data_IF_693271722479
#
_entry.id   IF_693271722479
#
_cell.length_a   1.000
_cell.length_b   1.000
_cell.length_c   1.000
_cell.angle_alpha   90.00
_cell.angle_beta   90.00
_cell.angle_gamma   90.00
#
_symmetry.space_group_name_H-M   'P 1'
#
loop_
_entity.id
_entity.type
_entity.pdbx_description
1 polymer ?
#
# COMPACT_ATOMS: atom_id res chain seq x y z
N UNK A 1 -9.51 37.12 -1.35
CA UNK A 1 -10.68 36.36 -1.66
C UNK A 1 -10.52 35.24 -0.34
N UNK A 2 -11.49 35.18 0.63
CA UNK A 2 -12.18 34.37 1.95
C UNK A 2 -11.89 32.65 1.06
N UNK A 3 -10.98 31.77 1.54
CA UNK A 3 -11.64 30.11 0.25
C UNK A 3 -12.43 30.24 1.91
N UNK A 4 -13.79 29.15 1.49
CA UNK A 4 -14.81 28.32 2.15
C UNK A 4 -14.12 26.91 1.97
N UNK A 5 -14.02 25.79 3.07
CA UNK A 5 -14.12 24.59 2.41
C UNK A 5 -15.11 24.17 1.83
N UNK A 6 -14.68 22.95 1.11
CA UNK A 6 -16.20 22.09 0.12
C UNK A 6 -16.55 21.40 1.60
N UNK A 7 -18.02 21.40 1.30
CA UNK A 7 -19.19 20.65 2.79
C UNK A 7 -18.57 19.39 2.95
N UNK A 8 -18.33 18.42 1.92
CA UNK A 8 -17.19 17.05 2.07
C UNK A 8 -15.98 17.03 2.94
N UNK A 9 -15.37 18.68 3.44
CA UNK A 9 -14.19 18.37 4.01
C UNK A 9 -14.69 17.36 5.62
N UNK A 10 -15.89 17.52 6.43
CA UNK A 10 -16.53 17.36 7.45
C UNK A 10 -16.30 16.08 7.29
N UNK A 11 -17.05 15.36 6.00
CA UNK A 11 -17.07 14.09 5.59
C UNK A 11 -15.34 13.53 6.01
N UNK A 12 -14.34 14.06 4.99
CA UNK A 12 -13.21 13.85 5.65
C UNK A 12 -12.43 13.87 7.13
N UNK A 13 -13.03 14.82 7.59
CA UNK A 13 -12.43 14.93 8.56
C UNK A 13 -13.30 13.81 10.00
N UNK A 14 -14.32 13.66 9.85
CA UNK A 14 -15.28 12.21 10.43
C UNK A 14 -14.13 10.85 10.26
N UNK A 15 -13.78 10.69 8.98
CA UNK A 15 -12.83 9.61 8.72
C UNK A 15 -11.48 9.41 9.11
N UNK A 16 -10.67 10.71 9.29
CA UNK A 16 -9.80 10.94 9.50
C UNK A 16 -8.76 10.10 10.14
N UNK A 17 -9.47 9.83 11.63
CA UNK A 17 -8.76 8.81 12.52
C UNK A 17 -8.40 7.45 12.05
N UNK A 18 -9.67 6.88 10.85
CA UNK A 18 -9.09 5.94 10.94
C UNK A 18 -7.90 6.09 9.74
N UNK A 19 -8.30 6.65 9.05
CA UNK A 19 -6.81 7.04 7.99
C UNK A 19 -5.40 7.40 8.78
N UNK A 20 -5.39 8.14 9.83
CA UNK A 20 -4.39 7.77 10.35
C UNK A 20 -4.06 6.66 11.35
N UNK A 21 -4.74 5.81 11.79
CA UNK A 21 -4.87 4.51 11.97
C UNK A 21 -4.15 3.32 11.43
N UNK A 22 -4.87 3.50 9.99
CA UNK A 22 -4.26 2.24 8.69
C UNK A 22 -2.90 2.69 8.49
N UNK A 23 -2.63 4.29 8.37
CA UNK A 23 -0.90 5.10 8.34
C UNK A 23 -0.16 3.99 9.23
N UNK A 24 -0.54 4.38 10.72
CA UNK A 24 0.23 3.84 11.76
C UNK A 24 0.30 2.31 11.87
N UNK A 25 -0.59 1.52 11.43
CA UNK A 25 -0.74 -0.29 10.80
C UNK A 25 0.70 -0.57 9.55
N UNK A 26 0.12 0.64 8.87
CA UNK A 26 1.41 0.98 7.69
C UNK A 26 2.80 1.02 7.95
N UNK A 27 3.12 2.00 8.61
CA UNK A 27 4.70 1.97 9.70
C UNK A 27 5.30 1.37 10.51
N UNK A 28 4.04 0.74 11.07
CA UNK A 28 5.05 -0.87 12.06
C UNK A 28 5.41 -2.12 10.99
N UNK A 29 4.85 -1.96 9.56
CA UNK A 29 5.22 -2.79 8.57
C UNK A 29 5.83 -2.08 7.38
N UNK A 30 6.98 -1.06 8.16
CA UNK A 30 7.77 -0.92 6.96
C UNK A 30 7.35 0.11 5.83
N UNK A 31 6.11 0.40 5.81
CA UNK A 31 5.50 1.40 4.95
C UNK A 31 5.38 2.58 5.23
N UNK A 32 6.20 3.83 4.56
CA UNK A 32 6.23 5.33 5.08
C UNK A 32 4.93 6.31 4.88
N UNK A 33 4.40 6.13 3.58
CA UNK A 33 3.50 6.25 3.28
C UNK A 33 2.30 5.67 2.58
N UNK A 34 0.77 5.71 2.91
CA UNK A 34 -0.38 5.23 2.63
C UNK A 34 -0.46 5.32 0.82
N UNK A 35 -0.53 6.53 0.60
CA UNK A 35 -0.92 7.25 -0.32
C UNK A 35 0.08 7.56 -1.19
N UNK A 36 1.11 7.17 -1.41
CA UNK A 36 2.42 7.00 -2.46
C UNK A 36 2.54 5.50 -2.49
N UNK A 37 3.33 5.49 -3.64
CA UNK A 37 3.66 4.04 -4.76
C UNK A 37 3.04 2.46 -4.10
N UNK A 38 1.58 2.76 -4.00
CA UNK A 38 0.53 2.02 -3.42
C UNK A 38 1.14 1.36 -1.92
N UNK A 39 1.26 2.29 -1.44
CA UNK A 39 1.45 1.56 -0.11
C UNK A 39 0.31 1.02 0.18
N UNK A 40 -0.97 2.13 0.76
CA UNK A 40 -1.96 1.31 1.32
C UNK A 40 -2.54 -0.51 0.65
N UNK A 41 -1.82 -0.27 -0.85
CA UNK A 41 -2.73 -1.55 -1.30
C UNK A 41 -1.51 -2.73 -0.96
N UNK A 42 -0.47 -2.56 -0.59
CA UNK A 42 0.68 -3.21 -0.48
C UNK A 42 0.87 -3.58 1.19
N UNK A 43 0.24 -3.14 2.07
CA UNK A 43 -0.05 -3.61 3.16
C UNK A 43 -1.08 -4.65 3.21
N UNK A 44 -2.21 -4.24 2.27
CA UNK A 44 -3.17 -5.63 2.34
C UNK A 44 -2.72 -6.75 2.36
N UNK A 45 -1.48 -6.85 0.92
CA UNK A 45 -1.01 -7.85 0.30
C UNK A 45 -0.36 -8.63 1.29
N UNK A 46 0.91 -7.25 2.25
CA UNK A 46 1.38 -8.42 3.22
C UNK A 46 0.76 -8.98 4.32
N UNK A 47 -0.14 -8.00 4.54
CA UNK A 47 -1.46 -9.20 5.77
C UNK A 47 -1.96 -9.94 5.38
N UNK A 48 -2.03 -9.78 4.28
CA UNK A 48 -3.17 -11.42 3.69
C UNK A 48 -2.58 -12.19 3.76
N UNK A 49 -1.19 -12.43 3.32
CA UNK A 49 -0.07 -13.18 2.87
C UNK A 49 0.85 -13.58 4.14
N UNK A 50 1.13 -12.97 5.29
CA UNK A 50 2.30 -12.70 6.31
C UNK A 50 3.03 -12.76 5.83
N UNK A 51 3.16 -11.84 4.86
CA UNK A 51 4.74 -11.32 4.68
C UNK A 51 5.13 -10.55 5.04
N UNK A 52 6.39 -10.12 4.91
CA UNK A 52 7.37 -8.94 6.00
C UNK A 52 8.37 -8.17 4.50
N UNK A 53 8.48 -6.54 4.55
CA UNK A 53 9.28 -6.07 3.94
C UNK A 53 10.47 -6.60 3.99
N UNK A 54 11.47 -6.16 3.10
CA UNK A 54 12.91 -6.54 3.73
C UNK A 54 13.18 -5.04 3.14
N UNK A 55 14.23 -4.74 4.68
CA UNK A 55 14.99 -3.07 4.54
C UNK A 55 16.40 -2.94 3.43
N UNK A 56 16.64 -2.16 2.96
CA UNK A 56 17.28 -2.43 1.85
C UNK A 56 16.88 -2.68 0.78
N UNK A 57 17.02 -2.19 -0.40
CA UNK A 57 16.25 -2.27 -1.89
C UNK A 57 17.17 -2.67 -2.69
N UNK A 58 18.37 -4.08 -2.91
CA UNK A 58 18.96 -4.83 -2.97
C UNK A 58 18.14 -6.03 -3.28
N UNK A 59 17.30 -6.87 -3.87
CA UNK A 59 17.09 -8.23 -3.66
C UNK A 59 15.31 -8.14 -4.07
N UNK A 60 14.72 -8.88 -3.33
CA UNK A 60 13.45 -9.31 -3.33
C UNK A 60 12.64 -8.88 -2.76
N UNK A 61 11.57 -8.20 -2.69
CA UNK A 61 10.73 -7.30 -1.73
C UNK A 61 10.02 -7.83 -0.53
N UNK A 62 9.90 -9.13 -0.39
CA UNK A 62 9.53 -9.25 0.89
C UNK A 62 9.88 -10.89 1.21
N UNK A 63 9.69 -11.31 2.46
CA UNK A 63 9.93 -12.57 3.16
C UNK A 63 8.80 -13.01 3.65
N UNK A 64 8.48 -14.50 3.75
CA UNK A 64 7.47 -15.36 4.36
C UNK A 64 7.96 -15.94 5.59
N UNK A 65 7.23 -16.48 6.71
CA UNK A 65 7.87 -16.76 7.79
C UNK A 65 8.61 -18.67 7.94
N UNK A 66 8.89 -18.50 6.69
CA UNK A 66 9.95 -19.74 6.24
C UNK A 66 11.31 -18.93 5.95
N UNK A 67 11.04 -18.11 5.86
CA UNK A 67 12.16 -16.88 5.25
C UNK A 67 12.32 -17.23 3.77
N UNK A 68 11.69 -17.84 2.78
CA UNK A 68 11.24 -17.39 1.86
C UNK A 68 11.33 -16.14 1.06
N UNK A 69 11.62 -15.58 0.11
CA UNK A 69 12.08 -14.54 -0.17
C UNK A 69 11.00 -14.09 -1.96
N UNK A 70 10.47 -13.17 -2.13
CA UNK A 70 9.73 -12.81 -2.95
C UNK A 70 9.70 -11.48 -3.92
N UNK A 71 9.76 -11.45 -4.72
CA UNK A 71 9.34 -10.37 -5.76
C UNK A 71 7.94 -9.51 -5.99
N UNK A 72 7.59 -8.65 -5.49
CA UNK A 72 6.24 -8.20 -5.38
C UNK A 72 5.99 -7.02 -6.80
N UNK A 73 5.07 -7.33 -7.40
CA UNK A 73 4.50 -6.84 -8.68
C UNK A 73 2.91 -6.78 -8.25
N UNK A 74 2.13 -5.12 -8.58
CA UNK A 74 1.04 -4.66 -8.44
C UNK A 74 0.46 -3.89 -9.64
N UNK A 75 -0.44 -4.02 -10.21
CA UNK A 75 -1.07 -3.87 -11.09
C UNK A 75 -2.47 -3.36 -10.83
N UNK A 76 -2.94 -1.83 -11.43
CA UNK A 76 -4.43 -1.74 -11.54
C UNK A 76 -5.46 -2.05 -12.48
N UNK A 77 -5.83 -3.44 -12.31
CA UNK A 77 -6.37 -3.73 -13.09
C UNK A 77 -7.57 -3.06 -14.51
N UNK A 78 -7.73 -2.12 -13.79
CA UNK A 78 -8.75 -0.81 -14.80
C UNK A 78 -8.04 0.10 -15.47
N UNK A 79 -7.00 0.09 -14.87
CA UNK A 79 -6.18 1.10 -16.00
C UNK A 79 -4.78 0.54 -16.54
N UNK A 80 -4.69 -0.90 -16.42
CA UNK A 80 -3.76 -1.38 -17.13
C UNK A 80 -4.03 -2.66 -18.74
N UNK A 81 -3.98 -1.84 -19.62
CA UNK A 81 -4.30 -3.00 -20.86
C UNK A 81 -3.78 -4.48 -20.62
N UNK A 82 -4.23 -5.23 -21.49
CA UNK A 82 -3.92 -6.57 -20.94
C UNK A 82 -2.76 -7.28 -21.02
N UNK A 83 -1.99 -6.61 -22.06
CA UNK A 83 -0.92 -6.67 -22.96
C UNK A 83 0.48 -6.36 -22.22
N UNK A 84 0.27 -5.38 -20.69
CA UNK A 84 0.96 -5.36 -19.36
C UNK A 84 0.88 -5.93 -18.59
N UNK A 85 0.16 -6.73 -18.20
CA UNK A 85 -0.28 -7.52 -16.89
C UNK A 85 0.88 -8.59 -16.97
N UNK A 86 1.60 -8.84 -15.52
CA UNK A 86 2.81 -9.83 -15.29
C UNK A 86 2.15 -11.23 -15.87
N UNK A 87 2.98 -11.74 -16.90
CA UNK A 87 2.34 -13.15 -17.66
C UNK A 87 2.87 -14.09 -16.14
N UNK A 88 1.92 -14.93 -15.95
CA UNK A 88 2.29 -16.15 -15.04
C UNK A 88 3.11 -17.14 -15.95
N UNK A 89 4.39 -17.32 -15.80
CA UNK A 89 5.26 -18.12 -16.48
C UNK A 89 5.34 -19.69 -15.64
#
# INVERSE_FOLDING_TARGET
>A
MTLSPHDDYQRLLEIWPAVQEYQALATKHGIDDVFQDNGGKLLQVLLLLGLKIIPGREGNDAVDASGREYELKSVNIELTPTDSRPTTT
#
